data_IF_435870562301
#
_entry.id   IF_435870562301
#
_cell.length_a   1.000
_cell.length_b   1.000
_cell.length_c   1.000
_cell.angle_alpha   90.00
_cell.angle_beta   90.00
_cell.angle_gamma   90.00
#
_symmetry.space_group_name_H-M   'P 1'
#
loop_
_entity.id
_entity.type
_entity.pdbx_description
1 polymer ?
#
# COMPACT_ATOMS: atom_id res chain seq x y z
N UNK A 1 -6.57 -20.67 3.42
CA UNK A 1 -7.80 -19.95 2.75
C UNK A 1 -7.56 -19.88 1.64
N UNK A 2 -8.13 -19.54 0.47
CA UNK A 2 -7.80 -18.71 -1.01
C UNK A 2 -8.42 -17.45 -0.71
N UNK A 3 -8.07 -16.11 -0.91
CA UNK A 3 -8.45 -14.95 -1.07
C UNK A 3 -9.58 -14.95 -2.25
N UNK A 4 -10.35 -13.47 -2.24
CA UNK A 4 -11.17 -13.68 -3.30
C UNK A 4 -10.88 -13.28 -4.57
N UNK A 5 -10.45 -13.45 -5.50
CA UNK A 5 -10.41 -13.72 -7.07
C UNK A 5 -10.85 -12.65 -7.55
N UNK A 6 -10.12 -11.07 -7.73
CA UNK A 6 -10.91 -10.28 -8.72
C UNK A 6 -10.78 -10.38 -10.15
N UNK A 7 -11.89 -10.18 -10.99
CA UNK A 7 -11.67 -10.65 -12.54
C UNK A 7 -10.36 -9.17 -13.21
N UNK A 8 -10.82 -7.93 -12.23
CA UNK A 8 -10.06 -6.76 -13.23
C UNK A 8 -9.54 -6.19 -11.73
N UNK A 9 -8.43 -5.10 -11.66
CA UNK A 9 -7.64 -4.41 -10.69
C UNK A 9 -8.25 -3.01 -11.34
N UNK A 10 -8.11 -2.40 -10.34
CA UNK A 10 -8.70 -0.48 -10.46
C UNK A 10 -7.17 0.31 -9.98
N UNK A 11 -7.42 1.67 -10.71
CA UNK A 11 -6.43 1.93 -9.60
C UNK A 11 -6.91 2.30 -8.24
N UNK A 12 -6.37 2.68 -7.19
CA UNK A 12 -6.58 2.70 -5.63
C UNK A 12 -7.21 4.28 -5.76
N UNK A 13 -6.92 5.26 -6.66
CA UNK A 13 -7.34 6.89 -6.45
C UNK A 13 -7.74 7.12 -8.37
N UNK A 14 -8.64 8.35 -8.28
CA UNK A 14 -9.15 8.76 -9.46
C UNK A 14 -7.96 9.16 -10.81
N UNK A 15 -6.54 9.42 -9.71
CA UNK A 15 -5.98 9.94 -10.60
C UNK A 15 -4.49 9.15 -10.09
N UNK A 16 -3.68 8.77 -10.93
CA UNK A 16 -2.33 8.19 -10.44
C UNK A 16 -1.01 8.85 -10.59
N UNK A 17 -0.92 10.05 -9.89
CA UNK A 17 0.33 11.08 -9.92
C UNK A 17 1.47 10.77 -8.62
N UNK A 18 2.23 10.15 -9.41
CA UNK A 18 3.46 9.95 -8.46
C UNK A 18 4.30 11.46 -7.78
N UNK A 19 3.87 11.98 -7.20
CA UNK A 19 4.59 13.25 -6.80
C UNK A 19 5.80 13.11 -5.22
N UNK A 20 5.83 11.83 -5.27
CA UNK A 20 6.72 11.42 -3.96
C UNK A 20 7.29 10.43 -4.58
N UNK A 21 8.08 9.44 -3.67
CA UNK A 21 8.64 8.11 -3.65
C UNK A 21 8.23 7.37 -4.94
N UNK A 22 9.10 6.88 -6.10
CA UNK A 22 8.19 6.04 -6.77
C UNK A 22 9.30 4.06 -6.04
N UNK A 23 8.14 3.24 -6.58
CA UNK A 23 8.63 1.88 -6.43
C UNK A 23 9.92 1.87 -6.62
N UNK A 24 10.74 0.97 -5.76
CA UNK A 24 12.20 0.52 -6.58
C UNK A 24 13.16 1.91 -6.37
N UNK A 25 12.82 3.27 -5.90
CA UNK A 25 13.54 4.23 -5.62
C UNK A 25 14.60 3.76 -4.44
N UNK A 26 15.97 4.25 -4.66
CA UNK A 26 17.09 3.94 -4.13
C UNK A 26 17.27 5.52 -3.36
N UNK A 27 16.68 5.11 -1.89
CA UNK A 27 17.05 6.37 -1.21
C UNK A 27 18.24 6.15 -0.24
N UNK A 28 19.03 7.78 -0.07
CA UNK A 28 20.50 7.71 0.16
C UNK A 28 20.19 8.87 1.13
N UNK A 29 21.54 8.82 2.25
CA UNK A 29 21.58 10.04 2.87
C UNK A 29 23.00 10.35 2.67
N UNK A 30 23.44 11.36 2.36
CA UNK A 30 24.86 12.10 1.55
C UNK A 30 24.65 10.66 0.46
N UNK A 31 26.10 9.74 0.76
CA UNK A 31 26.40 8.84 0.01
C UNK A 31 25.80 7.50 -0.16
N UNK A 32 25.08 7.35 1.39
CA UNK A 32 24.95 6.27 2.30
C UNK A 32 23.45 5.73 1.18
N UNK A 33 23.14 4.39 0.98
CA UNK A 33 21.93 3.81 1.05
C UNK A 33 21.59 3.63 1.83
N UNK A 34 20.73 4.19 2.23
CA UNK A 34 19.74 4.12 3.85
C UNK A 34 18.22 3.07 3.50
N UNK A 35 17.68 2.79 2.19
CA UNK A 35 16.48 1.95 2.26
C UNK A 35 16.45 2.24 0.16
N UNK A 36 15.15 1.01 0.25
CA UNK A 36 14.35 0.97 -1.82
C UNK A 36 13.29 1.42 -1.08
N UNK A 37 12.25 2.14 -1.86
CA UNK A 37 10.97 2.52 -1.41
C UNK A 37 10.22 1.31 -2.03
N UNK A 38 9.31 0.58 -1.71
CA UNK A 38 8.00 -0.57 -1.73
C UNK A 38 7.19 -0.31 -2.50
N UNK A 39 6.56 0.69 -2.49
CA UNK A 39 5.64 1.27 -3.12
C UNK A 39 5.06 2.21 -4.08
N UNK A 40 4.82 3.12 -4.94
CA UNK A 40 4.79 4.55 -5.00
C UNK A 40 3.62 5.49 -4.24
N UNK A 41 4.25 6.94 -3.82
CA UNK A 41 3.89 7.95 -3.02
C UNK A 41 2.73 8.78 -3.97
N UNK A 42 1.52 8.59 -3.83
CA UNK A 42 0.38 9.42 -4.98
C UNK A 42 0.33 10.56 -4.48
N UNK A 43 0.59 11.53 -4.49
CA UNK A 43 0.09 12.75 -4.06
C UNK A 43 -1.22 13.08 -4.37
N UNK A 44 -2.11 13.32 -3.57
CA UNK A 44 -3.68 13.81 -3.72
C UNK A 44 -3.82 14.60 -2.74
N UNK A 45 -4.94 15.52 -2.86
CA UNK A 45 -5.51 16.78 -1.89
C UNK A 45 -6.08 15.84 -0.55
N UNK A 46 -5.45 16.35 1.00
CA UNK A 46 -6.22 15.12 2.08
C UNK A 46 -7.53 15.54 1.62
N UNK A 47 -8.70 14.31 2.27
CA UNK A 47 -9.73 13.88 2.05
C UNK A 47 -10.01 13.32 0.59
N UNK A 48 -8.87 12.66 -0.17
CA UNK A 48 -9.44 12.23 -1.40
C UNK A 48 -9.77 10.85 -0.31
N UNK A 49 -10.86 10.24 -0.90
CA UNK A 49 -11.21 8.57 -0.86
C UNK A 49 -10.23 7.98 -1.62
N UNK A 50 -9.77 6.66 -1.00
CA UNK A 50 -8.98 5.61 -1.28
C UNK A 50 -9.60 4.26 -1.37
N UNK A 51 -10.06 3.71 -2.46
CA UNK A 51 -10.65 2.70 -2.67
C UNK A 51 -9.86 0.80 -3.18
N UNK A 52 -10.06 0.17 -2.44
CA UNK A 52 -10.06 -1.30 -2.59
C UNK A 52 -9.85 -1.61 -4.45
N UNK A 53 -8.22 -1.94 -4.77
CA UNK A 53 -8.06 -2.13 -6.07
C UNK A 53 -8.92 -3.46 -6.43
N UNK A 54 -9.55 -4.39 -5.87
CA UNK A 54 -10.05 -5.44 -6.07
C UNK A 54 -10.63 -5.98 -5.31
N UNK A 55 -11.42 -6.77 -5.49
CA UNK A 55 -11.87 -8.11 -4.69
C UNK A 55 -11.15 -8.77 -3.97
N UNK A 56 -11.23 -8.64 -2.48
CA UNK A 56 -10.23 -9.54 -1.55
C UNK A 56 -11.01 -9.40 -0.18
N UNK A 57 -9.99 -9.82 0.96
CA UNK A 57 -10.11 -9.93 2.49
C UNK A 57 -9.55 -9.18 3.01
N UNK A 58 -9.44 -7.94 3.91
CA UNK A 58 -8.96 -7.22 4.46
C UNK A 58 -8.09 -7.92 5.62
N UNK A 59 -6.96 -8.20 5.45
CA UNK A 59 -6.27 -9.07 6.77
C UNK A 59 -4.98 -8.29 7.51
N UNK A 60 -4.97 -6.65 7.45
CA UNK A 60 -4.79 -5.72 8.05
C UNK A 60 -5.29 -4.34 8.23
N UNK A 61 -5.73 -3.79 8.88
CA UNK A 61 -6.22 -2.30 9.26
C UNK A 61 -6.13 -1.98 10.48
N UNK A 62 -5.20 -0.63 10.45
CA UNK A 62 -5.03 -0.28 12.35
C UNK A 62 -4.28 1.05 11.83
N UNK A 63 -4.64 2.16 13.03
CA UNK A 63 -4.27 3.14 12.74
C UNK A 63 -2.35 2.98 14.00
N UNK A 64 -1.72 3.32 13.40
CA UNK A 64 -0.38 3.43 13.40
C UNK A 64 0.04 4.83 13.39
N UNK A 65 -0.20 5.80 14.42
CA UNK A 65 -0.05 7.17 14.63
C UNK A 65 1.31 7.66 14.50
N UNK A 66 1.61 8.42 13.66
CA UNK A 66 2.83 9.28 13.90
C UNK A 66 3.55 10.63 14.69
N UNK A 67 4.13 10.69 15.23
CA UNK A 67 4.49 12.12 15.66
C UNK A 67 5.53 13.10 15.34
N UNK A 68 6.08 14.36 15.76
CA UNK A 68 7.10 14.93 15.52
C UNK A 68 8.18 14.36 15.16
N UNK A 69 8.47 13.50 16.40
CA UNK A 69 9.81 12.71 16.56
C UNK A 69 9.91 11.39 15.97
N UNK A 70 8.34 11.15 15.79
CA UNK A 70 8.68 9.50 14.96
C UNK A 70 7.71 9.48 14.03
N UNK A 71 7.93 9.17 12.47
CA UNK A 71 7.42 9.13 11.55
C UNK A 71 6.51 7.28 11.36
N UNK A 72 5.55 7.37 11.15
CA UNK A 72 4.79 5.75 10.89
C UNK A 72 4.01 6.02 10.01
N UNK A 73 3.39 4.70 10.07
CA UNK A 73 2.23 4.91 8.51
C UNK A 73 1.06 5.29 8.81
N UNK A 74 0.60 5.95 10.06
CA UNK A 74 -0.95 6.63 10.33
C UNK A 74 -2.32 5.09 10.19
N UNK A 75 -2.64 5.65 9.23
CA UNK A 75 -3.60 4.60 9.23
C UNK A 75 -3.48 3.81 7.74
N UNK A 76 -3.23 2.41 7.99
CA UNK A 76 -2.55 1.16 6.99
C UNK A 76 -3.93 0.00 7.06
N UNK A 77 -3.69 0.09 5.69
CA UNK A 77 -5.19 -1.34 4.87
C UNK A 77 -4.14 -2.06 4.47
N UNK A 78 -4.25 -3.41 4.67
CA UNK A 78 -4.13 -4.44 3.60
C UNK A 78 -5.00 -5.56 3.79
N UNK A 79 -4.71 -5.33 2.00
CA UNK A 79 -5.98 -6.26 1.89
C UNK A 79 -5.34 -7.83 0.87
N UNK A 80 -6.08 -9.06 0.89
CA UNK A 80 -5.59 -10.27 0.33
C UNK A 80 -6.45 -10.22 -0.93
N UNK A 81 -5.36 -11.03 -1.86
CA UNK A 81 -6.46 -11.37 -2.94
C UNK A 81 -5.74 -12.53 -3.41
N UNK A 82 -6.26 -13.07 -4.42
CA UNK A 82 -6.05 -14.58 -5.20
C UNK A 82 -5.65 -13.77 -6.52
N UNK A 83 -4.31 -14.42 -7.21
CA UNK A 83 -4.30 -13.99 -8.45
C UNK A 83 -5.15 -14.81 -9.59
N UNK A 84 -6.22 -14.37 -10.63
CA UNK A 84 -6.85 -14.97 -11.33
C UNK A 84 -6.18 -16.17 -12.01
N UNK A 85 -4.82 -16.20 -12.60
CA UNK A 85 -4.10 -16.89 -13.62
C UNK A 85 -3.30 -17.59 -12.61
N UNK A 86 -2.54 -17.22 -11.41
CA UNK A 86 -1.45 -18.11 -11.28
C UNK A 86 -1.95 -18.93 -9.82
N UNK A 87 -3.23 -18.24 -9.36
CA UNK A 87 -3.97 -19.03 -8.18
C UNK A 87 -2.87 -18.56 -6.65
N UNK A 88 -2.14 -17.96 -6.70
CA UNK A 88 -1.11 -17.25 -6.03
C UNK A 88 -1.66 -16.04 -5.34
N UNK A 89 -1.19 -16.22 -3.67
CA UNK A 89 -1.67 -15.16 -3.38
C UNK A 89 -0.99 -13.97 -3.46
N UNK A 90 -1.70 -12.30 -3.79
CA UNK A 90 -1.16 -10.59 -3.41
C UNK A 90 -2.03 -10.08 -2.51
N UNK A 91 -0.94 -9.28 -2.39
CA UNK A 91 -1.47 -8.05 -1.55
C UNK A 91 -0.92 -6.85 -1.57
N UNK A 92 -2.62 -5.69 -1.62
CA UNK A 92 -2.67 -4.45 -1.98
C UNK A 92 -2.10 -3.42 -0.77
N UNK A 93 -1.34 -2.72 -0.59
CA UNK A 93 -1.35 -1.87 0.82
C UNK A 93 -1.68 -0.59 0.38
N UNK A 94 -2.29 -0.03 1.41
CA UNK A 94 -2.80 1.45 1.37
C UNK A 94 -1.99 2.20 2.72
N UNK A 95 -1.55 2.90 2.50
CA UNK A 95 -0.49 3.56 4.29
C UNK A 95 -1.06 5.19 4.00
N UNK A 96 -0.92 5.78 4.98
CA UNK A 96 -0.99 7.26 5.43
C UNK A 96 -2.72 7.86 5.31
N UNK A 97 -3.51 6.82 5.55
CA UNK A 97 -5.18 7.25 5.67
C UNK A 97 -5.30 7.05 7.09
N UNK A 98 -6.87 8.48 7.42
CA UNK A 98 -7.37 8.67 7.60
C UNK A 98 -8.81 8.07 7.29
N UNK A 99 -9.88 7.85 8.37
CA UNK A 99 -10.98 7.50 8.69
C UNK A 99 -11.35 5.85 8.06
N UNK A 100 -10.87 5.13 8.61
CA UNK A 100 -10.73 3.72 8.08
C UNK A 100 -12.05 2.93 8.38
N UNK A 101 -12.99 2.60 7.38
CA UNK A 101 -13.81 2.28 7.39
C UNK A 101 -14.11 0.59 7.02
N UNK A 102 -12.93 0.11 7.35
CA UNK A 102 -13.16 -1.59 7.40
C UNK A 102 -11.90 -2.10 8.62
N UNK A 103 -12.45 -3.43 8.76
CA UNK A 103 -12.18 -4.03 9.64
C UNK A 103 -11.30 -5.21 9.10
N UNK A 104 -10.09 -6.23 9.85
CA UNK A 104 -9.99 -7.33 9.62
C UNK A 104 -10.68 -8.20 9.64
N UNK A 105 -10.30 -9.52 8.67
CA UNK A 105 -11.78 -10.42 8.30
C UNK A 105 -13.10 -10.03 7.06
N UNK A 106 -12.88 -8.76 6.54
CA UNK A 106 -14.02 -8.55 6.23
C UNK A 106 -13.67 -8.44 5.08
N UNK A 107 -14.27 -9.24 3.98
CA UNK A 107 -14.66 -9.74 2.53
C UNK A 107 -14.70 -8.07 1.70
N UNK A 108 -14.49 -7.66 0.99
CA UNK A 108 -14.74 -6.58 0.30
C UNK A 108 -14.66 -6.74 -1.15
N UNK A 109 -15.29 -5.78 -1.75
CA UNK A 109 -15.19 -5.84 -3.64
C UNK A 109 -14.30 -4.58 -3.93
N UNK A 110 -13.98 -4.52 -5.50
CA UNK A 110 -13.15 -3.60 -5.96
C UNK A 110 -14.06 -2.21 -6.18
N UNK A 111 -13.23 -1.10 -5.77
CA UNK A 111 -14.39 -0.37 -5.48
C UNK A 111 -14.63 0.14 -3.78
N UNK A 112 -14.43 -0.66 -2.90
CA UNK A 112 -14.81 -0.42 -1.95
C UNK A 112 -14.13 0.43 -0.90
N UNK A 113 -14.25 1.58 -0.51
CA UNK A 113 -13.85 2.50 0.68
C UNK A 113 -12.79 2.23 1.18
N UNK A 114 -11.62 2.36 1.71
CA UNK A 114 -10.33 2.08 2.62
C UNK A 114 -10.63 3.21 3.72
N UNK A 115 -10.99 4.50 3.08
CA UNK A 115 -10.61 5.65 4.03
C UNK A 115 -10.22 6.38 3.61
N UNK A 116 -9.61 7.65 3.76
CA UNK A 116 -9.43 8.77 2.99
C UNK A 116 -8.01 9.22 2.86
N UNK A 117 -6.71 10.25 2.10
CA UNK A 117 -5.40 10.77 2.14
C UNK A 117 -5.51 11.56 3.59
N UNK A 118 -5.23 11.41 4.34
CA UNK A 118 -4.47 11.95 5.52
C UNK A 118 -4.30 13.20 5.50
N UNK A 119 -3.80 14.51 6.62
CA UNK A 119 -3.28 15.89 6.04
C UNK A 119 -2.41 15.70 6.53
N UNK A 120 -1.09 16.85 6.08
CA UNK A 120 -0.15 16.88 6.49
C UNK A 120 0.44 16.86 7.71
N UNK A 121 1.37 16.41 8.33
CA UNK A 121 1.87 16.33 9.92
C UNK A 121 1.05 16.36 10.84
N UNK A 122 -0.98 15.64 10.60
CA UNK A 122 -0.97 14.47 11.77
C UNK A 122 -0.80 13.56 11.35
N UNK A 123 -1.47 12.64 13.16
CA UNK A 123 -0.95 11.23 13.48
C UNK A 123 -1.49 9.96 12.42
N UNK A 124 -2.53 10.73 11.45
CA UNK A 124 -3.50 9.84 10.90
C UNK A 124 -2.36 9.68 9.25
N UNK A 125 -1.44 10.67 8.98
CA UNK A 125 -0.60 10.80 8.06
C UNK A 125 1.08 10.31 8.46
N UNK A 126 0.87 9.62 9.41
CA UNK A 126 2.12 9.30 9.62
C UNK A 126 3.30 10.50 10.30
N UNK A 127 2.83 11.87 10.50
CA UNK A 127 3.57 13.09 10.79
C UNK A 127 4.40 13.09 9.54
N UNK A 128 3.86 12.66 7.92
CA UNK A 128 4.62 13.58 6.76
C UNK A 128 3.81 14.63 6.53
N UNK A 129 5.09 15.17 5.68
CA UNK A 129 4.73 16.85 5.26
C UNK A 129 3.98 16.91 4.36
N UNK A 130 3.85 15.97 3.15
CA UNK A 130 2.93 16.28 2.05
C UNK A 130 1.82 14.86 2.20
N UNK A 131 0.20 15.36 2.00
CA UNK A 131 -0.93 14.62 2.19
C UNK A 131 -0.12 13.67 0.56
N UNK A 132 -0.21 11.90 1.05
CA UNK A 132 -0.21 11.40 0.01
C UNK A 132 -0.85 9.93 0.18
N UNK A 133 -0.60 9.12 -0.67
CA UNK A 133 -1.56 7.65 -0.49
C UNK A 133 0.16 6.98 -0.53
N UNK A 134 0.55 6.09 0.19
CA UNK A 134 1.78 5.05 -0.35
C UNK A 134 0.58 3.56 -0.56
N UNK A 135 1.10 3.27 -1.44
CA UNK A 135 0.35 2.52 -2.20
C UNK A 135 1.69 0.93 -2.68
N UNK A 136 1.56 -0.13 -2.11
CA UNK A 136 2.27 -1.02 -2.63
C UNK A 136 1.16 -2.62 -3.16
N UNK A 137 2.14 -3.50 -3.89
CA UNK A 137 1.75 -4.40 -4.40
C UNK A 137 2.97 -5.57 -3.51
N UNK A 138 2.45 -6.38 -3.02
CA UNK A 138 3.51 -7.43 -2.09
C UNK A 138 2.67 -8.36 -2.78
N UNK A 139 3.62 -9.73 -2.99
CA UNK A 139 3.34 -10.93 -3.61
C UNK A 139 4.54 -11.93 -2.55
N UNK A 140 4.78 -11.88 -1.45
CA UNK A 140 5.43 -12.63 -0.48
C UNK A 140 4.60 -13.27 0.29
N UNK A 141 5.08 -14.16 0.97
CA UNK A 141 4.11 -15.04 2.07
C UNK A 141 3.40 -14.12 3.52
N UNK A 142 2.49 -14.02 3.57
CA UNK A 142 1.74 -13.67 4.49
C UNK A 142 2.09 -14.04 5.93
N UNK A 143 2.57 -13.15 6.93
CA UNK A 143 3.28 -13.85 8.20
C UNK A 143 2.25 -13.04 9.62
N UNK A 144 1.23 -12.27 9.02
CA UNK A 144 0.55 -11.63 9.54
C UNK A 144 1.07 -10.62 10.34
N UNK A 145 2.12 -9.96 10.03
CA UNK A 145 2.97 -8.47 10.55
C UNK A 145 2.47 -7.70 9.72
N UNK A 146 3.12 -6.45 10.17
CA UNK A 146 2.91 -5.13 9.59
C UNK A 146 4.42 -4.92 8.51
N UNK A 147 3.22 -4.97 7.04
CA UNK A 147 4.58 -4.64 6.28
C UNK A 147 5.29 -3.43 5.94
N UNK A 148 6.46 -3.35 5.50
CA UNK A 148 7.75 -2.29 5.35
C UNK A 148 7.26 -1.63 4.55
N UNK A 149 6.90 0.20 4.60
CA UNK A 149 7.40 0.73 3.29
C UNK A 149 8.44 1.11 2.39
N UNK A 150 9.50 0.19 3.90
CA UNK A 150 10.96 0.80 2.96
C UNK A 150 12.01 -0.55 3.45
N UNK A 151 12.68 -1.46 2.51
CA UNK A 151 13.40 -2.15 2.12
C UNK A 151 15.29 -1.44 2.68
N UNK A 152 15.56 -1.33 4.08
CA UNK A 152 17.02 -1.54 4.25
C UNK A 152 17.69 -2.46 3.99
N UNK A 153 18.90 -2.02 3.74
CA UNK A 153 20.16 -3.29 2.94
C UNK A 153 20.09 -4.48 4.19
N UNK A 154 20.18 -3.93 5.75
CA UNK A 154 20.51 -4.65 6.63
C UNK A 154 18.98 -5.97 7.10
N UNK A 155 18.00 -5.31 6.33
CA UNK A 155 16.53 -5.96 6.79
C UNK A 155 16.53 -7.60 5.95
N UNK A 156 16.45 -7.99 6.80
CA UNK A 156 16.19 -9.69 5.85
C UNK A 156 14.63 -10.24 6.00
N UNK A 157 14.15 -9.49 6.71
CA UNK A 157 12.71 -9.88 6.91
C UNK A 157 11.61 -9.87 5.23
N UNK A 158 12.02 -8.81 4.38
CA UNK A 158 11.38 -8.82 3.07
C UNK A 158 12.66 -8.80 1.97
N UNK A 159 11.99 -9.18 1.13
CA UNK A 159 13.03 -9.57 0.33
C UNK A 159 12.68 -8.15 -1.20
N UNK A 160 13.46 -7.46 -1.93
CA UNK A 160 12.85 -6.61 -3.15
C UNK A 160 11.91 -7.71 -4.42
N UNK A 161 12.43 -9.27 -4.82
CA UNK A 161 11.21 -9.56 -5.56
C UNK A 161 9.78 -10.06 -4.82
N UNK A 162 9.86 -9.79 -3.86
CA UNK A 162 8.52 -10.22 -3.22
C UNK A 162 7.50 -8.84 -3.55
N UNK A 163 7.98 -7.90 -3.86
CA UNK A 163 7.37 -6.43 -4.40
C UNK A 163 7.37 -6.37 -5.75
N UNK A 164 6.24 -5.45 -6.24
CA UNK A 164 5.82 -5.22 -7.22
C UNK A 164 5.60 -3.93 -7.89
N UNK A 165 5.95 -3.51 -8.70
CA UNK A 165 5.56 -1.94 -9.36
C UNK A 165 4.40 -2.11 -9.15
N UNK A 166 3.63 -0.91 -8.45
CA UNK A 166 2.21 -1.03 -8.36
C UNK A 166 1.21 -0.81 -9.42
N UNK A 167 2.06 0.56 -10.07
CA UNK A 167 1.23 0.76 -11.57
C UNK A 167 1.27 -0.27 -12.38
N UNK A 168 2.47 -0.98 -12.96
CA UNK A 168 3.03 -2.06 -13.96
C UNK A 168 1.90 -3.33 -13.71
N UNK A 169 1.60 -3.73 -12.05
CA UNK A 169 1.05 -4.43 -12.36
C UNK A 169 -0.30 -4.72 -12.34
N UNK A 170 -1.14 -3.76 -12.02
CA UNK A 170 -2.36 -3.54 -12.27
C UNK A 170 -2.84 -3.37 -13.57
N UNK A 171 -1.78 -2.84 -14.50
CA UNK A 171 -1.97 -2.50 -15.53
C UNK A 171 -1.91 -4.42 -16.28
N UNK A 172 -0.53 -5.06 -16.09
CA UNK A 172 -0.40 -5.84 -16.40
C UNK A 172 -1.59 -7.05 -16.26
N UNK A 173 -2.00 -7.05 -14.89
CA UNK A 173 -2.91 -7.97 -14.17
C UNK A 173 -4.32 -7.96 -15.40
N UNK A 174 -4.87 -6.32 -15.78
CA UNK A 174 -5.92 -6.68 -16.61
C UNK A 174 -5.41 -6.72 -18.08
N UNK A 175 -4.41 -6.71 -18.55
CA UNK A 175 -3.96 -7.33 -19.46
C UNK A 175 -4.05 -9.05 -19.82
N UNK A 176 -3.83 -9.73 -18.88
CA UNK A 176 -3.83 -10.90 -18.72
C UNK A 176 -5.56 -11.82 -18.94
N UNK A 177 -5.33 -12.31 -19.92
CA UNK A 177 -7.11 -13.07 -20.80
C UNK A 177 -7.26 -14.82 -20.17
#
# INVERSE_FOLDING_TARGET
MAYPTPPQLSLPLPAYEIGGYHFGQRLRRRIILWATHLGDDIVQPAGTPVNAIGDGEVVWAEMRAGSAIKRNWGGIVVVGHTHRVTQEPFYSLYGHLRDLTVTVGQTIGTGHPLGAIAESYTAANGWWKIPHLHFAIYTGPWRNIILPGYKRPEQFRTKMAWWQDPHAFVTKYNQLS
#
